data_IF_317228989165
#
_entry.id   IF_317228989165
#
_cell.length_a   1.000
_cell.length_b   1.000
_cell.length_c   1.000
_cell.angle_alpha   90.00
_cell.angle_beta   90.00
_cell.angle_gamma   90.00
#
_symmetry.space_group_name_H-M   'P 1'
#
loop_
_entity.id
_entity.type
_entity.pdbx_description
1 polymer ?
#
# COMPACT_ATOMS: atom_id res chain seq x y z
N UNK A 1 -22.20 -11.44 -17.77
CA UNK A 1 -22.55 -10.91 -16.11
C UNK A 1 -22.10 -10.27 -15.88
N UNK A 2 -22.47 -8.58 -15.79
CA UNK A 2 -21.65 -7.46 -15.10
C UNK A 2 -21.23 -8.35 -13.53
N UNK A 3 -20.29 -7.86 -13.44
CA UNK A 3 -19.98 -8.41 -12.18
C UNK A 3 -20.17 -6.70 -11.79
N UNK A 4 -21.02 -6.52 -10.53
CA UNK A 4 -21.72 -5.48 -9.93
C UNK A 4 -20.20 -4.88 -9.38
N UNK A 5 -19.33 -4.14 -9.72
CA UNK A 5 -18.09 -3.43 -8.64
C UNK A 5 -18.64 -2.67 -7.69
N UNK A 6 -19.83 -2.70 -7.63
CA UNK A 6 -19.73 -1.76 -6.36
C UNK A 6 -20.63 -2.73 -4.98
N UNK A 7 -20.19 -3.47 -4.81
CA UNK A 7 -20.28 -4.18 -3.96
C UNK A 7 -18.82 -4.35 -3.04
N UNK A 8 -19.13 -3.75 -1.89
CA UNK A 8 -17.92 -3.81 -0.78
C UNK A 8 -17.63 -5.04 -0.56
N UNK A 9 -16.49 -5.72 -0.79
CA UNK A 9 -16.25 -6.82 -0.72
C UNK A 9 -14.90 -6.99 0.72
N UNK A 10 -15.51 -7.91 1.71
CA UNK A 10 -14.98 -8.08 2.91
C UNK A 10 -13.96 -8.86 2.63
N UNK A 11 -12.56 -8.48 3.55
CA UNK A 11 -11.62 -9.59 2.99
C UNK A 11 -11.81 -10.57 4.37
N UNK A 12 -11.21 -12.05 3.91
CA UNK A 12 -11.25 -13.20 4.94
C UNK A 12 -10.65 -14.39 4.14
N UNK A 13 -9.96 -15.21 4.95
CA UNK A 13 -8.90 -16.02 4.71
C UNK A 13 -9.15 -16.50 3.65
N UNK A 14 -10.51 -17.06 2.66
CA UNK A 14 -10.20 -17.76 1.72
C UNK A 14 -10.14 -16.85 0.75
N UNK A 15 -10.51 -15.61 0.65
CA UNK A 15 -10.43 -14.72 -0.64
C UNK A 15 -9.01 -13.73 -0.88
N UNK A 16 -7.92 -14.03 0.61
CA UNK A 16 -6.57 -13.41 1.30
C UNK A 16 -6.05 -13.58 -0.04
N UNK A 17 -6.10 -14.99 -0.86
CA UNK A 17 -5.25 -15.33 -2.46
C UNK A 17 -5.20 -14.36 -3.13
N UNK A 18 -6.29 -14.08 -3.39
CA UNK A 18 -7.14 -12.74 -4.92
C UNK A 18 -6.17 -11.66 -4.07
N UNK A 19 -6.80 -11.34 -3.06
CA UNK A 19 -6.53 -9.84 -2.37
C UNK A 19 -5.26 -9.54 -2.38
N UNK A 20 -4.14 -10.20 -1.48
CA UNK A 20 -2.66 -9.98 -1.34
C UNK A 20 -2.36 -9.37 -2.91
N UNK A 21 -2.11 -9.70 -4.43
CA UNK A 21 -1.44 -9.17 -5.33
C UNK A 21 -1.97 -7.76 -5.48
N UNK A 22 -3.74 -7.90 -5.57
CA UNK A 22 -4.54 -5.98 -5.37
C UNK A 22 -3.72 -5.09 -4.43
N UNK A 23 -3.81 -5.72 -3.08
CA UNK A 23 -2.97 -4.79 -2.01
C UNK A 23 -1.57 -4.27 -2.46
N UNK A 24 -0.93 -5.79 -3.08
CA UNK A 24 0.69 -5.36 -2.93
C UNK A 24 0.36 -4.24 -4.40
N UNK A 25 -0.20 -4.39 -5.24
CA UNK A 25 -0.16 -3.35 -6.39
C UNK A 25 -0.68 -2.23 -6.18
N UNK A 26 -1.22 -1.94 -5.37
CA UNK A 26 -1.82 -0.46 -4.94
C UNK A 26 -0.76 0.28 -4.06
N UNK A 27 -0.24 -0.85 -3.19
CA UNK A 27 1.36 -0.08 -2.66
C UNK A 27 1.98 0.01 -3.26
N UNK A 28 2.43 -0.68 -4.34
CA UNK A 28 3.51 -0.31 -5.00
C UNK A 28 2.99 0.93 -5.79
N UNK A 29 2.11 1.72 -6.43
CA UNK A 29 1.51 3.00 -7.45
C UNK A 29 1.73 3.91 -6.59
N UNK A 30 1.44 3.69 -5.21
CA UNK A 30 1.66 4.71 -4.36
C UNK A 30 2.83 4.99 -3.63
N UNK A 31 4.23 4.18 -3.72
CA UNK A 31 5.29 3.82 -2.99
C UNK A 31 5.02 3.91 -1.47
N UNK A 32 4.14 3.51 -0.95
CA UNK A 32 3.43 2.71 0.44
C UNK A 32 4.27 1.38 0.29
N UNK A 33 5.01 0.09 -0.25
CA UNK A 33 5.76 -0.51 -0.55
C UNK A 33 6.86 -0.47 0.46
N UNK A 34 7.30 0.70 0.22
CA UNK A 34 8.50 1.32 1.51
C UNK A 34 7.96 1.20 2.92
N UNK A 35 9.23 0.68 3.65
CA UNK A 35 8.29 0.61 5.51
C UNK A 35 8.33 2.25 5.87
N UNK A 36 7.14 2.74 6.42
CA UNK A 36 6.70 3.35 6.65
C UNK A 36 7.22 4.02 8.20
N UNK A 37 7.75 2.96 8.68
CA UNK A 37 8.45 2.98 10.43
C UNK A 37 9.79 2.92 9.74
N UNK A 38 10.44 2.92 8.91
CA UNK A 38 12.17 2.74 8.73
C UNK A 38 12.80 4.24 9.51
N UNK A 39 13.31 3.74 10.70
CA UNK A 39 14.13 4.82 11.41
C UNK A 39 14.97 5.15 9.96
N UNK A 40 15.47 4.76 9.77
CA UNK A 40 16.46 5.08 8.46
C UNK A 40 16.59 5.33 7.57
N UNK A 41 16.59 6.32 6.98
CA UNK A 41 16.62 7.94 5.89
C UNK A 41 17.37 6.66 4.64
N UNK A 42 16.39 6.01 3.79
CA UNK A 42 17.17 5.91 2.30
C UNK A 42 18.12 6.99 1.98
N UNK A 43 19.08 6.34 1.48
CA UNK A 43 19.51 7.47 0.90
C UNK A 43 19.36 7.84 -0.38
N UNK A 44 18.18 6.81 -0.97
CA UNK A 44 17.50 7.47 -2.20
C UNK A 44 16.74 8.75 -2.36
N UNK A 45 16.14 9.45 -0.87
CA UNK A 45 14.64 9.68 -0.48
C UNK A 45 15.51 11.30 -0.28
N UNK A 46 14.60 12.30 -1.08
CA UNK A 46 15.25 13.78 -0.64
C UNK A 46 15.02 14.10 0.99
N UNK A 47 15.48 15.05 1.58
CA UNK A 47 15.06 15.43 3.00
C UNK A 47 13.53 15.40 2.92
N UNK A 48 12.94 16.66 1.97
CA UNK A 48 11.34 16.58 2.39
C UNK A 48 10.37 15.97 1.71
N UNK A 49 10.72 14.59 1.32
CA UNK A 49 10.28 13.68 0.94
C UNK A 49 9.93 12.79 2.51
N UNK A 50 10.99 12.77 3.04
CA UNK A 50 11.40 12.17 4.44
C UNK A 50 10.59 12.55 5.41
N UNK A 51 10.20 13.85 5.25
CA UNK A 51 9.68 14.65 6.60
C UNK A 51 8.21 14.81 5.95
N UNK A 52 7.71 14.81 4.74
CA UNK A 52 6.47 14.07 4.41
C UNK A 52 5.69 13.39 5.14
N UNK A 53 6.88 12.12 4.78
CA UNK A 53 6.19 10.66 5.00
C UNK A 53 6.05 10.76 6.68
N UNK A 54 6.63 11.08 7.56
CA UNK A 54 7.76 11.12 8.75
C UNK A 54 6.72 12.16 10.02
N UNK A 55 5.62 13.28 9.42
CA UNK A 55 5.01 13.84 9.87
C UNK A 55 4.17 13.34 10.91
N UNK A 56 4.35 13.04 12.11
CA UNK A 56 3.50 13.00 13.59
C UNK A 56 2.25 13.79 13.50
#
# INVERSE_FOLDING_TARGET
>A
METNTSRMVTLNGSNYHVWKGKMEDLLYVKDYYLPVFTDEKSSDKTDKEWELCHRQ
#
